data_IF_277833556055
#
_entry.id   IF_277833556055
#
_cell.length_a   1.000
_cell.length_b   1.000
_cell.length_c   1.000
_cell.angle_alpha   90.00
_cell.angle_beta   90.00
_cell.angle_gamma   90.00
#
_symmetry.space_group_name_H-M   'P 1'
#
loop_
_entity.id
_entity.type
_entity.pdbx_description
1 polymer ?
#
# COMPACT_ATOMS: atom_id res chain seq x y z
N UNK A 1 -2.76 -22.86 20.61
CA UNK A 1 -2.28 -21.87 19.53
C UNK A 1 -1.08 -21.74 20.00
N UNK A 2 0.43 -21.94 19.06
CA UNK A 2 1.54 -21.41 19.74
C UNK A 2 1.40 -19.60 19.61
N UNK A 3 1.83 -18.72 20.40
CA UNK A 3 2.25 -17.48 20.01
C UNK A 3 3.38 -17.15 19.61
N UNK A 4 3.32 -16.59 17.90
CA UNK A 4 4.39 -16.39 16.80
C UNK A 4 4.72 -14.69 17.59
N UNK A 5 5.46 -14.31 17.81
CA UNK A 5 5.96 -12.83 18.45
C UNK A 5 7.07 -12.53 17.19
N UNK A 6 6.49 -11.33 16.84
CA UNK A 6 7.88 -10.78 16.13
C UNK A 6 7.91 -9.30 17.00
N UNK A 7 9.47 -9.04 17.45
CA UNK A 7 9.66 -7.59 18.34
C UNK A 7 11.02 -6.63 16.85
N UNK A 8 9.93 -5.63 16.88
CA UNK A 8 11.20 -4.21 16.25
C UNK A 8 10.79 -3.65 17.21
N UNK A 9 12.06 -2.95 17.90
CA UNK A 9 12.10 -1.62 18.87
C UNK A 9 12.63 -0.48 18.34
N UNK A 10 12.22 0.75 18.76
CA UNK A 10 12.33 2.17 18.55
C UNK A 10 11.87 2.37 17.07
N UNK A 11 11.79 3.80 17.09
CA UNK A 11 11.35 4.19 15.70
C UNK A 11 12.40 3.98 14.65
N UNK A 12 13.85 3.57 14.17
CA UNK A 12 14.52 3.41 13.34
C UNK A 12 14.44 2.03 13.00
N UNK A 13 14.55 0.69 13.82
CA UNK A 13 13.58 -0.30 13.62
C UNK A 13 12.67 -0.12 12.81
N UNK A 14 11.26 0.87 13.34
CA UNK A 14 10.11 0.32 12.53
C UNK A 14 10.17 1.14 11.52
N UNK A 15 11.20 2.45 10.95
CA UNK A 15 11.34 3.05 9.78
C UNK A 15 11.73 2.33 8.97
N UNK A 16 12.81 1.56 9.21
CA UNK A 16 13.57 0.35 7.95
C UNK A 16 12.90 -0.26 7.60
N UNK A 17 12.01 -1.04 8.25
CA UNK A 17 10.76 -2.27 8.04
C UNK A 17 9.91 -1.48 7.16
N UNK A 18 9.49 -0.62 7.51
CA UNK A 18 8.20 0.56 6.75
C UNK A 18 9.32 0.52 5.03
N UNK A 19 10.25 1.18 5.35
CA UNK A 19 10.87 1.52 3.99
C UNK A 19 11.25 0.04 2.83
N UNK A 20 11.44 -1.23 4.14
CA UNK A 20 11.74 -2.85 3.27
C UNK A 20 10.50 -2.75 2.81
N UNK A 21 9.16 -2.57 3.72
CA UNK A 21 7.97 -3.16 3.23
C UNK A 21 7.11 -2.60 1.86
N UNK A 22 7.70 -1.11 1.91
CA UNK A 22 7.43 0.13 0.69
C UNK A 22 8.15 -0.65 -0.36
N UNK A 23 9.06 -0.75 -0.70
CA UNK A 23 10.07 -1.67 -1.66
C UNK A 23 9.75 -2.56 -2.47
N UNK A 24 9.20 -3.68 -1.22
CA UNK A 24 8.86 -4.59 -1.94
C UNK A 24 7.21 -4.61 -2.31
N UNK A 25 6.48 -3.82 -1.96
CA UNK A 25 4.95 -3.46 -2.21
C UNK A 25 4.98 -3.06 -3.27
N UNK A 26 5.75 -1.89 -3.88
CA UNK A 26 5.76 -1.32 -4.46
C UNK A 26 7.06 -1.37 -5.79
N UNK A 27 7.95 -2.57 -5.46
CA UNK A 27 8.43 -2.94 -6.51
C UNK A 27 7.91 -2.68 -8.24
N UNK A 28 8.94 -2.49 -8.98
CA UNK A 28 8.12 -2.33 -10.45
C UNK A 28 8.28 -3.10 -11.11
N UNK A 29 8.55 -4.40 -11.24
CA UNK A 29 8.88 -5.48 -11.50
C UNK A 29 8.83 -6.58 -10.61
N UNK A 30 7.67 -6.97 -9.58
CA UNK A 30 8.08 -8.31 -8.29
C UNK A 30 8.12 -9.27 -9.26
N UNK A 31 8.64 -10.15 -8.30
CA UNK A 31 8.96 -11.61 -8.66
C UNK A 31 7.69 -12.65 -7.78
N UNK A 32 6.74 -11.41 -6.68
CA UNK A 32 5.54 -11.74 -6.37
C UNK A 32 4.34 -10.60 -6.27
N UNK A 33 3.72 -10.70 -7.17
CA UNK A 33 2.75 -9.88 -7.34
C UNK A 33 1.73 -10.01 -5.98
N UNK A 34 1.30 -11.06 -5.44
CA UNK A 34 0.94 -11.19 -4.24
C UNK A 34 1.25 -10.48 -2.94
N UNK A 35 2.06 -9.98 -2.85
CA UNK A 35 2.94 -8.72 -1.82
C UNK A 35 2.13 -7.50 -2.33
N UNK A 36 2.10 -7.07 -3.33
CA UNK A 36 1.41 -6.15 -3.33
C UNK A 36 -0.38 -5.62 -3.22
N UNK A 37 -0.88 -6.90 -3.68
CA UNK A 37 -2.46 -6.97 -3.02
C UNK A 37 -2.73 -7.78 -1.97
N UNK A 38 -1.80 -8.04 -0.72
CA UNK A 38 -2.06 -8.64 -0.05
C UNK A 38 -2.94 -7.65 1.17
N UNK A 39 -3.72 -8.53 1.36
CA UNK A 39 -5.25 -7.88 2.96
C UNK A 39 -3.71 -7.71 3.95
N UNK A 40 -2.96 -8.58 4.40
CA UNK A 40 -2.26 -9.30 5.43
C UNK A 40 -1.32 -8.12 5.49
N UNK A 41 -0.49 -8.12 4.30
CA UNK A 41 1.00 -6.84 3.83
C UNK A 41 0.41 -5.45 4.46
N UNK A 42 -1.01 -5.38 3.48
CA UNK A 42 -1.96 -4.00 3.97
C UNK A 42 -2.02 -3.72 5.64
N UNK A 43 -2.95 -4.68 5.97
CA UNK A 43 -2.80 -4.49 7.55
C UNK A 43 -1.32 -4.00 8.08
N UNK A 44 -0.63 -5.12 8.16
CA UNK A 44 1.19 -4.57 8.52
C UNK A 44 1.23 -3.23 8.04
N UNK A 45 1.50 -2.56 6.76
CA UNK A 45 1.90 -1.70 6.28
C UNK A 45 1.02 -0.23 7.33
N UNK A 46 -0.25 -0.72 7.61
CA UNK A 46 -0.61 0.07 8.18
C UNK A 46 -0.92 0.64 9.62
N UNK A 47 -0.63 -0.74 10.47
CA UNK A 47 0.33 -0.73 11.62
C UNK A 47 1.52 0.24 11.56
N UNK A 48 2.65 -0.41 10.98
CA UNK A 48 3.32 -0.30 10.90
C UNK A 48 3.55 1.64 10.80
N UNK A 49 2.71 2.24 9.99
CA UNK A 49 2.85 3.55 9.72
C UNK A 49 2.14 4.06 11.28
N UNK A 50 0.69 3.81 11.57
CA UNK A 50 0.75 4.63 12.91
C UNK A 50 1.27 4.45 14.10
N UNK A 51 2.24 2.88 14.43
CA UNK A 51 3.06 3.22 15.38
C UNK A 51 4.44 4.79 15.15
N UNK A 52 4.38 4.76 13.97
CA UNK A 52 5.66 5.98 13.62
C UNK A 52 4.77 7.02 14.09
N UNK A 53 3.80 7.18 13.52
CA UNK A 53 2.52 8.36 13.69
C UNK A 53 2.98 8.55 15.45
N UNK A 54 2.00 7.99 16.17
CA UNK A 54 1.99 7.72 17.14
C UNK A 54 3.41 7.99 18.04
N UNK A 55 4.48 7.71 17.37
CA UNK A 55 5.80 8.04 18.04
C UNK A 55 6.36 9.23 17.88
N UNK A 56 6.23 9.75 16.22
CA UNK A 56 6.73 11.21 16.52
C UNK A 56 5.21 12.38 17.11
N UNK A 57 4.66 12.14 17.50
CA UNK A 57 3.36 12.61 18.33
C UNK A 57 3.90 13.09 19.33
N UNK A 58 4.24 11.67 20.05
CA UNK A 58 4.72 11.87 21.50
C UNK A 58 6.23 12.18 21.61
N UNK A 59 7.25 11.90 20.84
CA UNK A 59 8.49 12.40 20.98
C UNK A 59 8.83 13.97 20.46
N UNK A 60 7.84 14.40 19.36
CA UNK A 60 7.73 15.51 18.67
C UNK A 60 7.06 16.85 18.80
N UNK A 61 5.64 16.12 19.03
CA UNK A 61 4.50 16.83 18.98
C UNK A 61 3.70 17.06 18.08
N UNK A 62 4.52 16.16 16.77
CA UNK A 62 4.20 16.57 15.15
C UNK A 62 3.88 15.33 14.59
N UNK A 63 2.49 15.40 13.70
CA UNK A 63 2.13 14.33 13.08
C UNK A 63 3.02 14.69 11.32
N UNK A 64 3.66 14.22 10.97
CA UNK A 64 4.18 14.23 9.69
C UNK A 64 4.06 12.86 8.69
N UNK A 65 3.21 11.88 9.33
CA UNK A 65 2.72 10.72 8.86
C UNK A 65 1.56 10.55 8.06
N UNK A 66 0.68 11.60 8.31
CA UNK A 66 -0.91 12.32 8.03
C UNK A 66 -0.78 12.70 6.75
N UNK A 67 0.22 13.69 6.50
CA UNK A 67 0.60 14.15 5.20
C UNK A 67 1.03 13.73 4.41
N UNK A 68 2.40 12.36 4.81
CA UNK A 68 3.10 11.45 4.01
C UNK A 68 1.93 10.58 3.68
N UNK A 69 0.71 10.40 4.18
CA UNK A 69 -0.12 8.81 3.86
C UNK A 69 -0.84 9.54 3.06
N UNK A 70 -1.00 10.76 2.48
CA UNK A 70 -2.07 11.25 1.24
C UNK A 70 -1.48 10.67 -0.19
N UNK A 71 -2.25 9.34 -0.98
CA UNK A 71 -1.85 8.96 -2.47
C UNK A 71 -1.43 10.06 -3.60
N UNK A 72 -2.19 11.30 -3.21
CA UNK A 72 -1.70 12.63 -3.84
C UNK A 72 -0.26 13.05 -3.86
N UNK A 73 0.19 12.95 -2.64
CA UNK A 73 1.89 12.97 -2.44
C UNK A 73 2.60 12.27 -3.44
N UNK A 74 1.90 11.41 -3.90
CA UNK A 74 2.92 9.92 -3.98
C UNK A 74 2.65 9.46 -5.81
N UNK A 75 2.84 10.30 -6.65
CA UNK A 75 2.01 9.57 -7.94
C UNK A 75 3.12 8.59 -8.86
N UNK A 76 4.54 8.41 -8.40
CA UNK A 76 5.39 7.39 -8.63
C UNK A 76 4.31 5.71 -7.84
N UNK A 77 4.10 6.04 -6.94
CA UNK A 77 3.48 4.65 -6.21
C UNK A 77 2.16 4.18 -6.82
N UNK A 78 1.61 5.54 -7.48
CA UNK A 78 0.46 5.12 -8.28
C UNK A 78 0.57 4.69 -9.62
N UNK A 79 1.77 4.79 -10.36
CA UNK A 79 2.22 4.58 -11.18
C UNK A 79 2.48 3.14 -11.45
N UNK A 80 3.58 2.76 -10.28
CA UNK A 80 3.34 1.06 -9.86
C UNK A 80 2.80 0.00 -9.69
N UNK A 81 1.67 0.89 -9.03
CA UNK A 81 0.42 -0.02 -8.81
C UNK A 81 -0.61 -0.14 -9.82
N UNK A 82 -0.55 0.39 -11.08
CA UNK A 82 -0.80 0.17 -11.76
C UNK A 82 -0.50 -0.98 -12.61
N UNK A 83 0.91 -0.52 -12.93
CA UNK A 83 1.63 -1.82 -13.69
C UNK A 83 2.06 -3.17 -13.23
N UNK A 84 1.83 -2.99 -11.60
CA UNK A 84 1.80 -4.28 -10.56
C UNK A 84 0.11 -4.48 -11.13
N UNK A 85 -0.84 -4.36 -11.50
CA UNK A 85 -2.20 -4.43 -11.12
C UNK A 85 -2.62 -5.35 -12.25
N UNK A 86 -1.35 -4.70 -13.76
CA UNK A 86 -1.58 -5.71 -14.99
C UNK A 86 -1.40 -6.83 -15.39
N UNK A 87 -0.37 -7.45 -13.93
CA UNK A 87 0.58 -8.95 -14.09
C UNK A 87 -0.31 -9.68 -13.08
N UNK A 88 -2.08 -9.39 -12.75
CA UNK A 88 -2.86 -10.51 -11.87
C UNK A 88 -3.59 -10.53 -12.97
N UNK A 89 -4.89 -11.50 -12.47
CA UNK A 89 -5.79 -11.67 -13.40
C UNK A 89 -6.59 -10.77 -13.15
N UNK A 90 -6.67 -9.38 -13.46
CA UNK A 90 -7.55 -8.06 -13.16
C UNK A 90 -9.12 -8.11 -13.85
N UNK A 91 -8.23 -8.88 -15.11
CA UNK A 91 -9.60 -8.60 -16.40
C UNK A 91 -10.62 -9.93 -15.49
N UNK A 92 -10.58 -10.50 -14.68
CA UNK A 92 -10.90 -11.35 -14.52
C UNK A 92 -11.87 -11.12 -12.94
N UNK A 93 -11.99 -10.34 -12.38
CA UNK A 93 -12.13 -9.99 -11.20
C UNK A 93 -13.53 -8.82 -11.00
N UNK A 94 -14.90 -9.38 -10.58
CA UNK A 94 -15.82 -8.55 -10.53
C UNK A 94 -15.02 -6.92 -9.88
N UNK A 95 -16.32 -5.59 -9.98
CA UNK A 95 -15.93 -4.43 -9.36
C UNK A 95 -15.59 -4.54 -8.13
N UNK A 96 -16.13 -5.39 -7.21
CA UNK A 96 -15.98 -5.25 -5.87
C UNK A 96 -15.18 -6.07 -5.70
N UNK A 97 -14.11 -6.88 -6.11
CA UNK A 97 -13.33 -7.19 -6.16
C UNK A 97 -11.95 -6.50 -6.77
N UNK A 98 -12.03 -6.06 -7.63
CA UNK A 98 -11.02 -4.86 -8.07
C UNK A 98 -11.07 -3.61 -6.63
N UNK A 99 -12.17 -3.13 -6.70
CA UNK A 99 -12.12 -2.25 -5.18
C UNK A 99 -10.92 -2.36 -3.90
N UNK A 100 -11.69 -3.73 -3.93
CA UNK A 100 -11.05 -4.19 -2.83
C UNK A 100 -9.49 -4.72 -2.85
N UNK A 101 -8.60 -5.44 -3.88
CA UNK A 101 -7.60 -5.10 -4.29
C UNK A 101 -6.89 -3.23 -4.46
N UNK A 102 -7.65 -2.82 -4.52
CA UNK A 102 -7.18 -0.95 -5.46
C UNK A 102 -6.97 -0.65 -3.58
N UNK A 103 -8.07 -1.18 -2.61
CA UNK A 103 -7.70 -0.40 -1.20
C UNK A 103 -6.40 -1.19 -0.80
N UNK A 104 -6.23 -2.56 -0.98
CA UNK A 104 -4.91 -3.22 -0.59
C UNK A 104 -3.65 -2.90 -1.34
N UNK A 105 -3.78 -2.60 -2.52
CA UNK A 105 -2.60 -2.02 -3.40
C UNK A 105 -2.05 -0.62 -2.99
N UNK A 106 -3.06 0.49 -2.40
CA UNK A 106 -2.81 1.79 -1.81
C UNK A 106 -2.22 1.59 -0.67
N UNK A 107 -2.57 0.84 0.31
CA UNK A 107 -2.14 0.88 1.93
C UNK A 107 -0.32 1.07 1.80
N UNK A 108 -0.03 1.91 2.91
CA UNK A 108 -0.83 2.59 3.86
C UNK A 108 -1.01 3.52 3.36
N UNK A 109 -1.40 4.13 2.58
CA UNK A 109 -1.54 5.87 1.83
C UNK A 109 -3.38 6.09 2.04
N UNK A 110 -3.66 7.00 2.52
CA UNK A 110 -5.10 7.16 2.35
C UNK A 110 -5.24 7.81 1.12
N UNK A 111 -6.20 7.60 0.62
CA UNK A 111 -6.95 7.72 -0.51
C UNK A 111 -8.63 8.71 -0.72
N UNK A 112 -9.12 8.99 -1.73
CA UNK A 112 -10.38 9.14 -2.21
C UNK A 112 -11.12 8.35 -2.70
N UNK A 113 -12.73 7.77 -2.89
CA UNK A 113 -13.67 7.25 -3.54
C UNK A 113 -12.93 7.51 -4.98
N UNK A 114 -12.92 8.54 -5.25
CA UNK A 114 -12.30 8.87 -6.65
C UNK A 114 -11.00 8.64 -7.17
N UNK A 115 -9.81 8.59 -5.90
CA UNK A 115 -8.87 7.87 -6.73
C UNK A 115 -8.92 6.44 -7.22
N UNK A 116 -9.99 5.34 -6.10
CA UNK A 116 -10.04 4.24 -6.01
C UNK A 116 -10.61 3.97 -7.57
N UNK A 117 -11.70 4.91 -8.22
CA UNK A 117 -12.41 4.88 -9.33
C UNK A 117 -11.49 5.27 -10.42
N UNK A 118 -11.01 5.99 -10.17
CA UNK A 118 -9.57 6.67 -11.34
C UNK A 118 -8.52 5.26 -11.43
N UNK A 119 -8.21 4.83 -10.62
CA UNK A 119 -7.25 3.67 -10.80
C UNK A 119 -7.95 2.71 -11.32
N UNK A 120 -9.55 1.71 -10.67
CA UNK A 120 -9.97 1.19 -11.94
C UNK A 120 -10.02 1.37 -13.18
N UNK A 121 -10.69 2.66 -13.43
CA UNK A 121 -10.67 2.52 -14.62
C UNK A 121 -9.29 3.08 -15.44
N UNK A 122 -8.17 3.38 -14.57
CA UNK A 122 -7.06 3.34 -15.21
C UNK A 122 -6.64 2.05 -15.86
N UNK A 123 -6.87 1.18 -15.08
CA UNK A 123 -6.34 -0.48 -15.26
C UNK A 123 -6.80 -1.16 -16.14
N UNK A 124 -8.52 -0.69 -16.21
CA UNK A 124 -9.36 -1.26 -17.27
C UNK A 124 -8.85 -0.76 -18.57
N UNK A 125 -8.76 0.48 -18.84
CA UNK A 125 -8.63 1.12 -19.86
C UNK A 125 -6.97 0.63 -20.89
N UNK A 126 -6.19 -0.36 -20.13
CA UNK A 126 -4.92 -0.68 -20.31
C UNK A 126 -5.23 -2.14 -21.29
N UNK A 127 -6.36 -2.74 -20.57
CA UNK A 127 -6.80 -4.22 -20.92
C UNK A 127 -7.40 -3.81 -22.14
N UNK A 128 -8.38 -2.70 -22.59
CA UNK A 128 -9.24 -2.88 -23.79
C UNK A 128 -8.42 -1.68 -25.25
N UNK A 129 -7.04 -2.03 -25.08
CA UNK A 129 -6.08 -1.34 -25.99
C UNK A 129 -5.00 -2.48 -26.77
N UNK A 130 -5.90 -3.91 -26.33
CA UNK A 130 -5.17 -4.87 -27.20
C UNK A 130 -6.29 -5.80 -27.94
#
# INVERSE_FOLDING_TARGET
>A
MNEIKLEVEGYYEVLNLHKALMEAKFHKNPDNFYVAGSPIIAKICNNIVDLLTEYEIEEKGKDTWSEWRKIENHNLFKERAVENAQNVAWEKLSYEEKETLTKNVFSPFTFTEKDVIDFINTVDGKFSIE
#
